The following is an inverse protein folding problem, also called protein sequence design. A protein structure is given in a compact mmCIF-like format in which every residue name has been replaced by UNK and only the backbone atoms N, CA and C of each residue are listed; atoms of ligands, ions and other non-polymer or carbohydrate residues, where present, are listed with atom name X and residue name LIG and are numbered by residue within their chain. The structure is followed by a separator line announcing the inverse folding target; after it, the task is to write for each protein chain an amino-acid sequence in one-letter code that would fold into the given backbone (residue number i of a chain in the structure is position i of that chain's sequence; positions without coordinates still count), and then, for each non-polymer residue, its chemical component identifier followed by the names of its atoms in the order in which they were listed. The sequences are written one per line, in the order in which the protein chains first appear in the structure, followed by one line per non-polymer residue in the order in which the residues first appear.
data_IF_876054414808
#
_entry.id   IF_876054414808
#
_cell.length_a   1.000
_cell.length_b   1.000
_cell.length_c   1.000
_cell.angle_alpha   90.00
_cell.angle_beta   90.00
_cell.angle_gamma   90.00
#
_symmetry.space_group_name_H-M   'P 1'
#
loop_
_entity.id
_entity.type
_entity.pdbx_description
1 polymer ?
#
# COMPACT_ATOMS: atom_id res chain seq x y z
N UNK A 1 14.19 15.05 -17.98
CA UNK A 1 14.31 14.93 -16.93
C UNK A 1 12.28 14.87 -16.41
N UNK A 2 11.42 15.89 -17.00
CA UNK A 2 10.18 15.64 -16.17
C UNK A 2 9.25 14.49 -16.89
N UNK A 3 9.95 13.95 -17.81
CA UNK A 3 9.12 12.31 -18.11
C UNK A 3 9.36 11.38 -16.73
N UNK A 4 10.38 11.21 -16.36
CA UNK A 4 10.34 10.56 -15.05
C UNK A 4 9.93 10.78 -13.79
N UNK A 5 9.87 11.83 -13.71
CA UNK A 5 9.38 12.45 -12.82
C UNK A 5 7.73 12.74 -12.55
N UNK A 6 7.16 12.58 -13.56
CA UNK A 6 5.89 11.86 -14.00
C UNK A 6 5.05 11.24 -13.92
N UNK A 7 5.90 9.55 -14.14
CA UNK A 7 5.70 8.61 -14.58
C UNK A 7 6.04 7.80 -12.85
N UNK A 8 6.81 8.71 -11.97
CA UNK A 8 6.74 8.04 -10.52
C UNK A 8 5.99 8.82 -9.59
N UNK A 9 5.78 10.47 -9.71
CA UNK A 9 4.62 10.12 -9.13
C UNK A 9 3.21 9.93 -9.60
N UNK A 10 3.00 8.94 -10.66
CA UNK A 10 1.62 8.70 -10.94
C UNK A 10 1.90 6.64 -10.61
N UNK A 11 3.04 6.35 -10.33
CA UNK A 11 3.22 5.07 -9.49
C UNK A 11 3.19 5.41 -8.39
N UNK A 12 3.56 6.68 -7.18
CA UNK A 12 3.53 6.59 -5.92
C UNK A 12 1.85 6.99 -5.50
N UNK A 13 0.82 7.49 -6.66
CA UNK A 13 -0.78 7.82 -6.62
C UNK A 13 -1.19 6.24 -6.73
N UNK A 14 -0.86 5.29 -7.53
CA UNK A 14 -1.17 4.26 -7.60
C UNK A 14 -0.98 3.09 -5.94
N UNK A 15 0.39 3.45 -6.13
CA UNK A 15 0.63 2.64 -4.56
C UNK A 15 -0.26 3.21 -3.40
N UNK A 16 -0.46 4.51 -3.07
CA UNK A 16 -1.23 5.17 -2.65
C UNK A 16 -2.56 4.45 -2.28
N UNK A 17 -3.14 4.40 -3.70
CA UNK A 17 -4.80 3.72 -3.75
C UNK A 17 -4.63 2.20 -3.61
N UNK A 18 -3.45 1.67 -4.04
CA UNK A 18 -3.50 0.24 -2.83
C UNK A 18 -3.15 0.39 -1.59
N UNK A 19 -2.62 1.16 -1.12
CA UNK A 19 -2.20 0.93 0.60
C UNK A 19 -4.00 1.49 1.32
N UNK A 20 -4.42 2.30 0.33
CA UNK A 20 -5.78 2.64 1.21
C UNK A 20 -7.12 1.74 1.38
N UNK A 21 -7.02 0.92 0.06
CA UNK A 21 -7.69 -0.08 -0.31
C UNK A 21 -7.70 -1.69 0.53
N UNK A 22 -6.11 -2.09 1.00
CA UNK A 22 -5.36 -2.71 2.03
C UNK A 22 -5.94 -2.33 3.08
N UNK A 23 -5.64 -1.06 3.91
CA UNK A 23 -6.13 -0.20 5.21
C UNK A 23 -7.46 -0.97 4.66
N UNK A 24 -8.50 -0.17 4.05
CA UNK A 24 -10.01 -0.12 4.05
C UNK A 24 -10.77 -1.94 4.26
N UNK A 25 -9.73 -3.08 3.55
CA UNK A 25 -9.56 -4.62 3.56
C UNK A 25 -9.54 -4.85 5.26
N UNK A 26 -8.74 -5.09 5.95
CA UNK A 26 -8.60 -4.70 7.01
C UNK A 26 -9.17 -4.37 8.44
N UNK A 27 -10.18 -3.03 7.96
CA UNK A 27 -11.36 -2.52 8.64
C UNK A 27 -12.55 -3.25 8.44
N UNK A 28 -12.33 -3.78 7.17
CA UNK A 28 -13.73 -4.99 6.91
C UNK A 28 -13.48 -5.68 7.77
N UNK A 29 -12.44 -6.47 7.65
CA UNK A 29 -12.07 -7.42 8.52
C UNK A 29 -12.21 -7.40 9.58
N UNK A 30 -11.82 -6.64 10.57
CA UNK A 30 -12.29 -6.32 12.06
C UNK A 30 -13.41 -5.56 12.39
N UNK A 31 -14.13 -5.41 11.29
CA UNK A 31 -16.14 -5.18 11.25
C UNK A 31 -17.14 -6.27 11.91
N UNK A 32 -16.60 -7.87 11.31
CA UNK A 32 -16.74 -8.58 11.71
C UNK A 32 -16.15 -9.11 12.65
N UNK A 33 -17.38 -10.12 13.65
CA UNK A 33 -16.92 -10.65 15.16
C UNK A 33 -15.53 -12.10 14.71
N UNK A 34 -15.16 -12.40 15.31
CA UNK A 34 -13.88 -13.38 16.09
C UNK A 34 -14.90 -14.74 15.32
N UNK A 35 -13.83 -15.29 14.68
CA UNK A 35 -14.81 -16.94 13.94
C UNK A 35 -15.36 -16.79 13.24
N UNK A 36 -15.60 -15.74 12.33
CA UNK A 36 -17.05 -14.92 11.38
C UNK A 36 -15.90 -15.59 9.96
N UNK A 37 -16.28 -16.41 9.07
CA UNK A 37 -16.18 -16.93 8.19
C UNK A 37 -15.21 -16.42 7.28
N UNK A 38 -16.08 -15.00 6.90
CA UNK A 38 -15.65 -13.93 5.96
C UNK A 38 -14.42 -12.88 6.95
N UNK A 39 -14.43 -13.00 8.20
CA UNK A 39 -12.88 -12.17 8.99
C UNK A 39 -12.13 -13.33 8.39
N UNK A 40 -11.96 -14.62 8.80
CA UNK A 40 -10.69 -15.69 8.68
C UNK A 40 -10.56 -15.63 7.13
N UNK A 41 -11.31 -15.77 6.41
CA UNK A 41 -11.27 -15.78 4.38
C UNK A 41 -9.94 -14.30 4.09
N UNK A 42 -10.76 -12.63 5.01
CA UNK A 42 -9.60 -11.75 5.07
C UNK A 42 -8.58 -12.00 5.44
N UNK A 43 -8.11 -12.32 6.81
CA UNK A 43 -7.31 -12.68 7.64
C UNK A 43 -6.67 -13.98 7.23
N UNK A 44 -6.94 -14.86 6.20
CA UNK A 44 -5.87 -15.48 5.81
C UNK A 44 -4.83 -14.96 4.12
N UNK A 45 -5.83 -13.97 3.81
CA UNK A 45 -4.58 -13.22 2.57
C UNK A 45 -3.81 -12.09 3.01
N UNK A 46 -3.34 -12.50 4.26
CA UNK A 46 -2.09 -11.58 4.68
C UNK A 46 -1.96 -10.34 4.30
N UNK A 47 -3.25 -9.51 4.23
CA UNK A 47 -3.29 -8.38 4.15
C UNK A 47 -2.50 -7.03 4.61
N UNK A 48 -2.20 -7.84 5.55
CA UNK A 48 -0.98 -6.33 6.50
C UNK A 48 0.42 -7.14 6.29
N UNK A 49 0.62 -8.16 5.66
CA UNK A 49 2.22 -8.23 4.99
C UNK A 49 2.29 -7.46 3.74
N UNK A 50 1.58 -7.67 3.32
CA UNK A 50 0.95 -6.72 1.89
C UNK A 50 1.36 -5.28 1.89
N UNK A 51 0.67 -4.83 3.02
CA UNK A 51 0.00 -3.34 3.35
C UNK A 51 1.42 -3.03 3.90
N UNK A 52 2.64 -3.19 4.54
CA UNK A 52 3.68 -3.37 5.03
C UNK A 52 4.44 -2.89 3.70
N UNK A 53 4.63 -4.04 2.72
CA UNK A 53 5.56 -3.97 1.75
C UNK A 53 5.21 -2.58 0.81
N UNK A 54 4.23 -2.34 0.52
CA UNK A 54 3.10 -1.21 0.11
C UNK A 54 3.69 0.10 0.52
N UNK A 55 3.58 0.49 2.05
CA UNK A 55 3.92 1.18 2.51
C UNK A 55 5.35 1.61 2.44
N UNK A 56 6.62 0.56 2.84
CA UNK A 56 8.17 0.72 2.54
C UNK A 56 8.35 0.91 0.99
N UNK A 57 7.78 0.41 -0.23
CA UNK A 57 7.78 0.70 -1.64
C UNK A 57 7.13 2.42 -1.44
N UNK A 58 5.87 2.97 -0.68
CA UNK A 58 5.53 4.48 -1.31
C UNK A 58 6.76 5.17 -0.74
N UNK A 59 7.48 4.87 0.72
CA UNK A 59 8.52 5.33 1.02
C UNK A 59 9.65 5.53 0.49
N UNK A 60 10.06 4.58 0.13
CA UNK A 60 11.03 4.36 -1.19
C UNK A 60 11.40 5.50 -2.06
N UNK A 61 9.72 5.21 -2.63
CA UNK A 61 9.30 6.31 -4.08
C UNK A 61 9.33 7.64 -3.53
N UNK A 62 9.14 7.66 -2.75
CA UNK A 62 8.78 9.25 -1.87
C UNK A 62 10.39 9.72 -1.76
N UNK A 63 11.12 8.82 -1.56
CA UNK A 63 12.82 9.34 -0.90
C UNK A 63 13.39 9.46 -2.49
N UNK A 64 13.01 9.01 -3.21
CA UNK A 64 13.40 8.84 -4.75
C UNK A 64 13.40 10.34 -4.91
N UNK A 65 12.21 10.60 -5.34
CA UNK A 65 11.32 11.68 -5.85
C UNK A 65 12.28 12.98 -5.15
N UNK A 66 11.96 13.03 -3.56
CA UNK A 66 12.58 14.23 -2.78
C UNK A 66 14.29 14.48 -3.19
N UNK A 67 14.65 13.25 -3.21
CA UNK A 67 16.11 13.18 -3.06
C UNK A 67 16.97 12.85 -4.71
N UNK A 68 16.55 13.53 -5.99
CA UNK A 68 16.75 13.10 -6.88
C UNK A 68 19.07 13.24 -7.23
N UNK A 69 19.36 12.26 -7.72
CA UNK A 69 20.65 11.69 -7.85
C UNK A 69 21.57 11.61 -6.57
N UNK A 70 20.61 11.15 -5.45
CA UNK A 70 21.34 10.30 -4.02
C UNK A 70 21.13 9.00 -3.88
N UNK A 71 20.71 8.31 -5.26
CA UNK A 71 20.56 6.69 -5.47
C UNK A 71 21.41 6.07 -5.74
#
# INVERSE_FOLDING_TARGET
MQKRDAADLEELRKMEDVRNRLQGLQQVARSYQAGHNMRERLESMNIGQVLEMVENDITTLRNTLLHPGES
#
